data_IF_080324844625
#
_entry.id   IF_080324844625
#
_cell.length_a   1.000
_cell.length_b   1.000
_cell.length_c   1.000
_cell.angle_alpha   90.00
_cell.angle_beta   90.00
_cell.angle_gamma   90.00
#
_symmetry.space_group_name_H-M   'P 1'
#
loop_
_entity.id
_entity.type
_entity.pdbx_description
1 polymer ?
#
# COMPACT_ATOMS: atom_id res chain seq x y z
N UNK A 1 1.10 21.37 -7.42
CA UNK A 1 0.26 21.42 -6.82
C UNK A 1 1.02 20.37 -5.54
N UNK A 2 1.13 21.65 -4.40
CA UNK A 2 1.71 20.84 -3.07
C UNK A 2 0.92 19.57 -2.50
N UNK A 3 1.99 18.73 -2.37
CA UNK A 3 1.28 17.57 -1.60
C UNK A 3 0.78 18.14 -0.30
N UNK A 4 -0.02 17.89 0.38
CA UNK A 4 -0.92 18.21 1.90
C UNK A 4 -1.42 17.22 2.07
N UNK A 5 -0.96 16.27 2.09
CA UNK A 5 -1.09 15.27 2.96
C UNK A 5 -1.13 15.48 4.18
N UNK A 6 -2.31 15.32 5.31
CA UNK A 6 -2.50 15.47 6.72
C UNK A 6 -1.43 14.47 7.06
N UNK A 7 -0.47 14.37 7.59
CA UNK A 7 0.86 14.11 8.33
C UNK A 7 0.56 13.65 9.64
N UNK A 8 1.09 12.71 10.13
CA UNK A 8 1.04 12.74 11.51
C UNK A 8 1.45 13.66 12.19
N UNK A 9 2.71 14.53 11.66
CA UNK A 9 3.37 15.34 12.42
C UNK A 9 1.87 16.65 12.67
N UNK A 10 1.66 16.44 11.29
CA UNK A 10 0.35 17.99 11.14
C UNK A 10 -0.57 17.71 12.29
N UNK A 11 -1.56 16.61 12.06
CA UNK A 11 -2.27 16.05 12.66
C UNK A 11 -1.92 16.84 14.82
N UNK A 12 -0.69 16.11 15.04
CA UNK A 12 -0.12 15.83 16.18
C UNK A 12 0.22 17.55 16.65
N UNK A 13 0.55 18.71 16.34
CA UNK A 13 0.39 20.04 15.72
C UNK A 13 -1.03 20.68 15.70
N UNK A 14 -1.95 19.89 15.00
CA UNK A 14 -3.15 20.79 15.30
C UNK A 14 -3.95 20.17 16.51
N UNK A 15 -4.12 18.94 17.25
CA UNK A 15 -4.13 18.48 18.75
C UNK A 15 -3.76 19.19 19.67
N UNK A 16 -2.32 19.39 19.33
CA UNK A 16 -1.56 20.57 20.35
C UNK A 16 -2.53 21.65 20.82
N UNK A 17 -3.35 22.29 19.40
CA UNK A 17 -3.70 23.63 19.52
C UNK A 17 -4.46 23.73 20.66
N UNK A 18 -5.53 22.86 21.18
CA UNK A 18 -6.06 23.36 22.66
C UNK A 18 -5.50 23.75 23.85
N UNK A 19 -4.29 23.02 23.89
CA UNK A 19 -2.95 23.59 25.24
C UNK A 19 -2.01 24.44 24.62
N UNK A 20 -1.76 24.83 23.67
CA UNK A 20 -1.55 26.13 22.61
C UNK A 20 -1.90 27.44 23.19
N UNK A 21 -3.82 26.96 22.91
CA UNK A 21 -4.12 28.39 22.56
C UNK A 21 -5.57 28.79 23.68
N UNK A 22 -5.62 27.55 24.59
CA UNK A 22 -6.50 27.53 25.27
C UNK A 22 -8.03 27.01 25.18
N UNK A 23 -8.81 26.39 26.16
CA UNK A 23 -10.35 25.97 25.44
C UNK A 23 -11.93 26.84 24.78
N UNK A 24 -11.31 27.89 24.74
CA UNK A 24 -12.30 29.28 24.41
C UNK A 24 -11.75 30.13 23.25
N UNK A 25 -10.63 29.65 22.59
CA UNK A 25 -9.95 30.00 21.38
C UNK A 25 -10.41 29.57 20.14
N UNK A 26 -10.77 30.32 18.99
CA UNK A 26 -10.97 29.84 17.72
C UNK A 26 -9.54 29.85 17.08
N UNK A 27 -9.53 28.57 16.48
CA UNK A 27 -8.52 28.06 15.76
C UNK A 27 -8.96 27.68 13.92
N UNK A 28 -8.31 28.35 13.11
CA UNK A 28 -8.22 28.58 11.58
C UNK A 28 -7.69 27.04 11.28
N UNK A 29 -8.10 26.53 10.52
CA UNK A 29 -7.40 24.95 9.70
C UNK A 29 -7.87 25.94 8.05
N UNK A 30 -7.15 25.69 7.24
CA UNK A 30 -6.89 25.77 6.07
C UNK A 30 -8.10 24.72 5.33
N UNK A 31 -8.95 25.07 4.62
CA UNK A 31 -10.41 24.86 3.98
C UNK A 31 -9.81 23.19 3.26
N UNK A 32 -8.83 23.22 2.71
CA UNK A 32 -8.27 21.28 2.19
C UNK A 32 -7.89 20.48 3.63
N UNK A 33 -7.52 21.08 4.20
CA UNK A 33 -6.76 20.45 5.40
C UNK A 33 -8.37 19.55 6.33
N UNK A 34 -9.37 20.94 6.63
CA UNK A 34 -10.92 20.72 7.23
C UNK A 34 -11.60 19.67 6.43
N UNK A 35 -11.83 19.72 5.07
CA UNK A 35 -12.49 19.14 3.66
C UNK A 35 -11.79 17.44 4.40
N UNK A 36 -10.56 17.40 4.22
CA UNK A 36 -9.84 16.34 4.59
C UNK A 36 -9.87 15.50 5.87
N UNK A 37 -9.92 16.37 7.01
CA UNK A 37 -10.27 15.54 8.01
C UNK A 37 -11.40 15.44 8.34
N UNK A 38 -12.38 15.99 7.92
CA UNK A 38 -13.96 15.89 8.11
C UNK A 38 -14.37 14.61 7.23
N UNK A 39 -13.94 14.32 5.57
CA UNK A 39 -13.94 12.95 4.77
C UNK A 39 -13.31 11.54 5.61
N UNK A 40 -12.13 12.01 6.31
CA UNK A 40 -11.95 11.16 7.30
C UNK A 40 -12.50 10.54 8.18
N UNK A 41 -13.01 11.31 8.95
CA UNK A 41 -14.00 11.20 10.05
C UNK A 41 -15.25 10.11 9.75
N UNK A 42 -15.67 10.80 8.76
CA UNK A 42 -16.95 10.58 7.80
C UNK A 42 -17.41 9.09 7.75
N UNK A 43 -16.00 9.03 6.84
CA UNK A 43 -15.41 7.02 6.67
C UNK A 43 -15.05 6.68 7.92
N UNK A 44 -14.52 7.03 8.69
CA UNK A 44 -14.46 6.19 10.24
C UNK A 44 -15.43 6.03 10.89
N UNK A 45 -16.74 6.76 10.45
CA UNK A 45 -17.79 7.03 11.49
C UNK A 45 -18.83 5.72 10.46
N UNK A 46 -18.73 5.58 9.56
CA UNK A 46 -19.58 4.88 8.08
C UNK A 46 -18.95 3.72 8.54
N UNK A 47 -17.97 3.48 8.91
CA UNK A 47 -16.72 2.12 8.25
C UNK A 47 -18.08 0.83 9.54
N UNK A 48 -17.83 -0.38 9.00
CA UNK A 48 -18.74 -1.48 9.78
C UNK A 48 -17.43 -2.14 10.93
N UNK A 49 -17.85 -2.59 12.00
CA UNK A 49 -16.77 -2.98 12.97
C UNK A 49 -16.14 -4.31 12.22
N UNK A 50 -15.33 -4.92 12.76
CA UNK A 50 -14.54 -5.79 12.63
C UNK A 50 -15.33 -7.22 13.35
N UNK A 51 -16.13 -8.04 12.05
CA UNK A 51 -16.42 -9.22 12.98
C UNK A 51 -15.35 -10.10 13.29
N UNK A 52 -15.42 -10.99 14.56
CA UNK A 52 -15.08 -12.26 14.86
C UNK A 52 -15.57 -13.05 13.92
N UNK A 53 -15.41 -13.50 12.91
CA UNK A 53 -15.50 -14.68 12.04
C UNK A 53 -15.81 -15.46 12.74
N UNK A 54 -15.12 -16.54 13.16
CA UNK A 54 -14.42 -17.32 13.68
C UNK A 54 -15.31 -17.83 15.06
N UNK A 55 -16.24 -16.86 16.00
CA UNK A 55 -16.55 -17.08 16.99
C UNK A 55 -15.98 -17.29 17.89
N UNK A 56 -14.64 -16.67 17.81
CA UNK A 56 -13.99 -16.81 19.17
C UNK A 56 -13.69 -15.88 20.38
N UNK A 57 -14.35 -14.71 20.43
CA UNK A 57 -14.34 -14.21 21.19
C UNK A 57 -16.24 -14.60 21.72
N UNK A 58 -16.28 -16.14 21.66
CA UNK A 58 -17.02 -16.47 22.59
C UNK A 58 -16.97 -18.00 23.09
N UNK A 59 -15.52 -18.55 22.07
CA UNK A 59 -15.56 -19.99 22.58
C UNK A 59 -14.22 -19.63 23.26
N UNK A 60 -13.42 -18.73 23.01
CA UNK A 60 -12.10 -18.15 24.06
C UNK A 60 -12.42 -18.17 25.48
N UNK A 61 -13.17 -17.04 25.67
CA UNK A 61 -13.93 -17.22 27.17
C UNK A 61 -14.21 -17.81 27.91
N UNK A 62 -15.16 -19.29 26.98
CA UNK A 62 -15.30 -20.22 27.87
C UNK A 62 -14.72 -21.19 28.29
N UNK A 63 -13.65 -21.38 27.47
CA UNK A 63 -12.40 -22.04 27.53
C UNK A 63 -11.75 -21.55 28.76
N UNK A 64 -11.09 -20.52 28.93
CA UNK A 64 -10.67 -20.09 29.86
C UNK A 64 -11.23 -20.09 30.91
N UNK A 65 -12.87 -20.09 31.24
CA UNK A 65 -13.26 -20.23 32.30
C UNK A 65 -13.63 -21.47 32.94
N UNK A 66 -13.37 -22.66 31.72
CA UNK A 66 -13.70 -23.96 32.13
C UNK A 66 -12.37 -24.27 32.46
N UNK A 67 -11.37 -24.05 32.18
CA UNK A 67 -9.89 -24.01 32.72
C UNK A 67 -9.86 -23.40 34.17
N UNK A 68 -10.63 -22.42 34.55
CA UNK A 68 -10.48 -21.86 35.91
C UNK A 68 -11.18 -22.41 37.29
N UNK A 69 -12.18 -23.10 36.45
CA UNK A 69 -13.08 -24.22 37.49
C UNK A 69 -12.60 -25.82 37.82
N UNK A 70 -11.82 -26.40 36.64
CA UNK A 70 -11.45 -27.66 36.67
C UNK A 70 -10.18 -28.02 36.28
N UNK A 71 -9.55 -28.88 37.10
CA UNK A 71 -8.34 -29.67 37.58
C UNK A 71 -7.42 -29.93 35.98
N UNK A 72 -6.31 -29.25 35.59
CA UNK A 72 -5.51 -29.25 34.22
C UNK A 72 -4.84 -30.24 34.10
N UNK A 73 -5.15 -31.37 33.18
CA UNK A 73 -4.49 -32.17 33.03
C UNK A 73 -2.99 -32.80 32.85
N UNK A 74 -2.35 -31.60 31.94
CA UNK A 74 -0.54 -31.63 31.96
C UNK A 74 -0.26 -30.28 32.30
N UNK A 75 0.62 -30.30 33.11
CA UNK A 75 1.93 -29.41 32.79
C UNK A 75 1.53 -28.29 33.95
N UNK A 76 1.77 -28.81 35.08
CA UNK A 76 1.75 -28.15 36.74
C UNK A 76 2.33 -27.57 37.34
N UNK A 77 2.58 -26.08 36.95
CA UNK A 77 3.15 -24.95 37.59
C UNK A 77 2.48 -23.90 36.54
N UNK A 78 1.42 -23.40 36.07
CA UNK A 78 0.83 -22.34 35.54
C UNK A 78 0.50 -21.25 36.40
N UNK A 79 1.68 -20.37 35.66
CA UNK A 79 1.86 -19.03 36.27
C UNK A 79 0.48 -18.39 36.45
N UNK A 80 -0.43 -18.74 35.62
CA UNK A 80 -1.94 -18.06 35.95
C UNK A 80 -3.04 -19.07 36.67
N UNK A 81 -3.06 -18.34 37.52
CA UNK A 81 -4.28 -18.70 38.88
C UNK A 81 -5.65 -19.06 38.04
N UNK A 82 -6.44 -19.04 38.59
CA UNK A 82 -8.25 -19.26 38.01
C UNK A 82 -8.27 -18.04 38.25
N UNK A 83 -7.82 -16.44 38.96
CA UNK A 83 -8.30 -14.99 38.65
C UNK A 83 -7.48 -14.70 37.72
N UNK A 84 -6.15 -15.04 36.91
CA UNK A 84 -6.17 -14.49 35.56
C UNK A 84 -6.52 -14.95 34.65
N UNK A 85 -7.20 -16.02 34.77
CA UNK A 85 -7.82 -16.92 33.51
C UNK A 85 -9.34 -16.20 33.56
N UNK A 86 -10.23 -15.66 34.78
CA UNK A 86 -11.42 -14.93 34.76
C UNK A 86 -10.97 -13.64 33.93
N UNK A 87 -10.03 -12.88 34.16
CA UNK A 87 -9.46 -12.02 34.08
C UNK A 87 -8.75 -11.53 32.65
N UNK A 88 -8.42 -12.57 31.84
CA UNK A 88 -8.39 -12.78 30.58
C UNK A 88 -9.68 -12.72 29.81
N UNK A 89 -10.89 -13.96 29.85
CA UNK A 89 -11.70 -13.99 29.77
C UNK A 89 -12.80 -12.99 29.62
N UNK A 90 -12.85 -12.16 30.39
CA UNK A 90 -13.38 -10.68 30.63
C UNK A 90 -12.48 -9.73 29.94
N UNK A 91 -11.02 -9.52 29.72
CA UNK A 91 -10.67 -8.26 28.85
C UNK A 91 -11.16 -8.98 27.20
N UNK A 92 -11.13 -10.23 26.81
CA UNK A 92 -11.59 -10.51 25.24
C UNK A 92 -13.08 -10.26 25.22
N UNK A 93 -13.84 -10.61 26.09
CA UNK A 93 -15.34 -10.04 26.45
C UNK A 93 -15.55 -8.43 26.33
N UNK A 94 -14.88 -7.86 26.27
CA UNK A 94 -14.61 -6.18 26.65
C UNK A 94 -14.31 -5.75 25.26
N UNK A 95 -13.35 -6.75 24.57
CA UNK A 95 -12.22 -6.25 23.07
C UNK A 95 -13.74 -6.84 22.11
N UNK A 96 -14.36 -7.89 22.93
CA UNK A 96 -15.39 -8.06 21.66
C UNK A 96 -16.59 -7.30 21.58
N UNK A 97 -16.50 -6.66 22.70
CA UNK A 97 -17.76 -5.57 23.01
C UNK A 97 -17.34 -4.31 22.35
N UNK A 98 -16.26 -3.60 22.60
CA UNK A 98 -15.79 -2.60 21.53
C UNK A 98 -15.81 -3.03 20.38
N UNK A 99 -15.95 -2.25 19.20
CA UNK A 99 -16.13 -2.16 17.76
C UNK A 99 -14.59 -1.90 17.51
N UNK A 100 -13.82 -2.74 17.26
CA UNK A 100 -12.37 -2.46 15.99
C UNK A 100 -12.92 -2.07 14.72
N UNK A 101 -12.64 -0.84 14.29
CA UNK A 101 -12.97 0.24 13.09
C UNK A 101 -11.51 -0.68 12.19
N UNK A 102 -11.73 -0.78 10.70
CA UNK A 102 -10.95 -1.81 9.87
C UNK A 102 -10.51 -0.30 9.52
N UNK A 103 -9.79 -0.55 9.24
CA UNK A 103 -8.91 1.08 8.00
C UNK A 103 -9.57 1.09 6.91
N UNK A 104 -9.90 1.89 6.13
CA UNK A 104 -11.00 2.21 5.11
C UNK A 104 -10.28 1.31 4.09
N UNK A 105 -11.29 0.18 3.57
CA UNK A 105 -11.28 -0.61 2.44
C UNK A 105 -11.67 -0.17 1.42
N UNK A 106 -10.72 0.07 0.20
CA UNK A 106 -11.26 0.85 -1.36
C UNK A 106 -13.28 0.59 -1.00
N UNK A 107 -13.35 1.85 -1.53
CA UNK A 107 -14.71 1.85 -1.36
C UNK A 107 -15.39 1.28 -1.81
N UNK A 108 -16.83 0.43 -1.09
CA UNK A 108 -17.86 -0.72 -1.81
C UNK A 108 -18.13 -0.07 -3.16
N UNK A 109 -17.99 1.16 -3.47
CA UNK A 109 -18.59 1.74 -4.79
C UNK A 109 -17.82 1.43 -5.46
N UNK A 110 -16.29 1.42 -5.74
CA UNK A 110 -15.49 1.24 -7.05
C UNK A 110 -15.65 -0.06 -6.96
N UNK A 111 -15.71 -0.92 -6.41
CA UNK A 111 -15.54 -2.15 -5.87
C UNK A 111 -16.51 -3.29 -6.72
N UNK A 112 -18.19 -2.66 -6.47
CA UNK A 112 -19.36 -2.30 -7.55
C UNK A 112 -19.17 -1.66 -8.81
N UNK A 113 -18.28 -0.85 -9.35
CA UNK A 113 -18.21 0.08 -10.56
C UNK A 113 -17.34 -1.39 -11.46
N UNK A 114 -15.95 -1.84 -10.87
CA UNK A 114 -15.11 -2.47 -11.28
C UNK A 114 -15.85 -3.94 -11.86
N UNK A 115 -16.83 -4.53 -10.83
CA UNK A 115 -17.61 -5.37 -11.30
C UNK A 115 -18.67 -5.77 -12.17
N UNK A 116 -19.27 -4.35 -12.16
CA UNK A 116 -20.19 -4.31 -13.31
C UNK A 116 -19.61 -3.82 -14.52
N UNK A 117 -18.72 -3.45 -14.59
CA UNK A 117 -17.80 -3.32 -15.68
C UNK A 117 -16.97 -4.73 -16.24
N UNK A 118 -16.62 -5.00 -15.32
CA UNK A 118 -16.19 -6.42 -16.04
C UNK A 118 -17.56 -7.33 -16.59
N UNK A 119 -18.35 -7.25 -15.67
CA UNK A 119 -19.85 -8.07 -16.53
C UNK A 119 -20.11 -7.88 -17.99
N UNK A 120 -20.38 -6.26 -18.11
CA UNK A 120 -21.02 -5.80 -19.59
C UNK A 120 -19.15 -5.88 -20.17
N UNK A 121 -18.60 -5.58 -20.36
CA UNK A 121 -16.99 -5.81 -20.89
C UNK A 121 -17.30 -7.09 -21.69
N UNK A 122 -17.58 -8.53 -20.62
CA UNK A 122 -17.49 -9.76 -20.96
C UNK A 122 -18.60 -9.90 -21.73
N UNK A 123 -19.78 -9.15 -21.59
CA UNK A 123 -21.24 -9.58 -22.21
C UNK A 123 -20.64 -8.89 -24.28
N UNK A 124 -20.43 -7.72 -24.11
CA UNK A 124 -20.15 -6.70 -24.88
C UNK A 124 -19.00 -7.70 -25.80
N UNK A 125 -18.02 -8.36 -25.76
CA UNK A 125 -16.90 -8.47 -26.25
C UNK A 125 -16.34 -9.86 -26.19
N UNK A 126 -17.30 -10.14 -25.21
CA UNK A 126 -17.17 -11.97 -25.08
C UNK A 126 -15.43 -12.37 -24.57
N UNK A 127 -15.16 -13.41 -24.82
CA UNK A 127 -13.66 -14.26 -24.26
C UNK A 127 -12.56 -13.42 -25.03
N UNK A 128 -11.93 -12.35 -24.94
CA UNK A 128 -11.49 -11.93 -25.62
C UNK A 128 -9.51 -11.25 -24.54
N UNK A 129 -8.64 -11.42 -25.05
CA UNK A 129 -7.46 -11.59 -24.35
C UNK A 129 -6.82 -10.09 -23.96
N UNK A 130 -6.01 -9.78 -23.20
CA UNK A 130 -5.88 -8.29 -22.93
C UNK A 130 -5.27 -7.68 -23.33
N UNK A 131 -4.76 -7.85 -24.77
CA UNK A 131 -3.72 -7.29 -25.52
C UNK A 131 -4.89 -5.90 -25.75
N UNK A 132 -6.15 -6.03 -26.61
CA UNK A 132 -6.87 -5.13 -26.91
C UNK A 132 -6.88 -4.26 -26.48
N UNK A 133 -7.48 -4.12 -24.75
CA UNK A 133 -7.47 -3.09 -23.91
C UNK A 133 -6.27 -2.32 -23.59
N UNK A 134 -5.04 -3.17 -23.90
CA UNK A 134 -3.88 -2.71 -23.78
C UNK A 134 -3.62 -1.66 -24.40
N UNK A 135 -3.54 -2.03 -25.76
CA UNK A 135 -3.76 -1.44 -27.08
C UNK A 135 -4.62 -0.01 -26.95
N UNK A 136 -5.67 -0.20 -26.60
CA UNK A 136 -6.72 0.88 -26.03
C UNK A 136 -6.33 1.79 -25.13
N UNK A 137 -5.51 1.22 -24.25
CA UNK A 137 -5.11 2.22 -22.86
C UNK A 137 -4.06 3.21 -23.45
N UNK A 138 -3.18 2.90 -24.23
CA UNK A 138 -2.53 3.46 -25.52
C UNK A 138 -2.71 4.91 -25.33
N UNK A 139 -3.98 4.53 -26.58
CA UNK A 139 -4.95 5.65 -27.42
C UNK A 139 -4.99 6.89 -25.70
N UNK A 140 -5.78 6.19 -24.98
CA UNK A 140 -6.61 6.68 -23.63
C UNK A 140 -5.23 7.89 -22.70
N UNK A 141 -5.01 7.21 -22.53
CA UNK A 141 -3.12 7.89 -21.94
C UNK A 141 -3.37 9.21 -22.98
N UNK A 142 -2.87 9.41 -24.16
CA UNK A 142 -2.88 10.60 -24.93
C UNK A 142 -3.91 11.15 -25.60
N UNK A 143 -5.32 11.01 -24.75
CA UNK A 143 -6.25 11.32 -24.90
C UNK A 143 -5.87 12.60 -23.34
N UNK A 144 -6.01 11.77 -22.45
CA UNK A 144 -5.98 12.07 -20.85
C UNK A 144 -4.79 13.22 -20.89
N UNK A 145 -3.63 12.88 -21.36
CA UNK A 145 -2.27 13.82 -21.67
C UNK A 145 -2.61 15.32 -22.44
N UNK A 146 -3.68 15.22 -23.57
CA UNK A 146 -3.63 16.58 -23.77
C UNK A 146 -5.00 16.99 -22.85
N UNK A 147 -5.66 16.69 -22.33
CA UNK A 147 -6.63 17.04 -21.54
C UNK A 147 -7.33 16.61 -20.02
N UNK A 148 -6.05 16.81 -19.41
CA UNK A 148 -5.47 15.91 -18.00
C UNK A 148 -6.90 16.25 -17.21
N UNK A 149 -7.97 18.00 -17.55
CA UNK A 149 -8.73 18.34 -16.99
C UNK A 149 -10.14 17.46 -16.87
N UNK A 150 -10.41 16.53 -17.88
CA UNK A 150 -11.31 15.71 -18.01
C UNK A 150 -11.22 14.41 -17.58
N UNK A 151 -12.53 14.50 -16.69
CA UNK A 151 -12.28 13.05 -15.80
C UNK A 151 -12.80 11.72 -16.42
N UNK A 152 -13.09 11.88 -17.71
CA UNK A 152 -14.05 10.80 -18.91
C UNK A 152 -12.56 9.87 -19.08
N UNK A 153 -12.06 10.63 -19.49
CA UNK A 153 -10.38 10.18 -20.08
C UNK A 153 -9.57 9.62 -19.19
N UNK A 154 -9.62 9.53 -17.45
CA UNK A 154 -9.01 8.99 -16.65
C UNK A 154 -9.58 7.83 -16.32
N UNK A 155 -11.09 7.74 -16.43
CA UNK A 155 -11.94 6.68 -16.13
C UNK A 155 -12.11 5.88 -16.98
N UNK A 156 -12.03 6.12 -18.46
CA UNK A 156 -11.07 4.92 -19.72
C UNK A 156 -10.11 4.44 -19.52
N UNK A 157 -9.03 5.06 -18.96
CA UNK A 157 -7.49 4.45 -18.51
C UNK A 157 -8.03 4.21 -17.47
N UNK A 158 -8.66 3.78 -16.43
CA UNK A 158 -8.93 2.95 -15.03
C UNK A 158 -9.79 1.20 -16.28
N UNK A 159 -10.75 1.43 -16.48
CA UNK A 159 -11.70 0.54 -17.03
C UNK A 159 -10.85 -0.44 -18.07
N UNK A 160 -10.19 0.36 -18.74
CA UNK A 160 -8.90 -0.37 -19.98
C UNK A 160 -7.91 -0.83 -19.03
N UNK A 161 -7.67 -0.81 -17.82
CA UNK A 161 -6.18 -1.41 -16.72
C UNK A 161 -6.85 -2.23 -16.52
N UNK A 162 -8.12 -2.05 -15.49
CA UNK A 162 -8.99 -3.31 -15.09
C UNK A 162 -9.32 -4.73 -16.08
N UNK A 163 -9.75 -4.20 -17.35
CA UNK A 163 -10.39 -4.90 -18.05
C UNK A 163 -9.14 -6.05 -18.73
N UNK A 164 -7.80 -5.22 -18.83
CA UNK A 164 -6.87 -6.03 -18.99
C UNK A 164 -6.40 -6.52 -18.24
N UNK A 165 -6.21 -6.49 -17.02
CA UNK A 165 -5.67 -7.09 -15.66
C UNK A 165 -6.48 -8.74 -15.59
N UNK A 166 -7.75 -8.22 -15.31
CA UNK A 166 -9.02 -9.13 -15.15
C UNK A 166 -8.70 -10.44 -16.54
N UNK A 167 -8.46 -10.18 -17.46
CA UNK A 167 -8.76 -11.01 -18.97
C UNK A 167 -7.09 -11.40 -18.99
N UNK A 168 -6.28 -11.26 -18.12
CA UNK A 168 -4.67 -11.76 -17.75
C UNK A 168 -5.06 -12.83 -16.39
N UNK A 169 -5.85 -13.02 -16.29
CA UNK A 169 -5.83 -13.90 -14.94
C UNK A 169 -5.47 -13.22 -13.78
N UNK A 170 -5.00 -11.51 -13.81
CA UNK A 170 -4.37 -10.87 -12.36
C UNK A 170 -4.71 -10.92 -11.52
N UNK A 171 -4.72 -11.68 -10.54
CA UNK A 171 -5.42 -11.10 -9.12
C UNK A 171 -4.71 -9.73 -8.27
N UNK A 172 -5.87 -9.39 -7.68
CA UNK A 172 -5.67 -7.97 -7.12
C UNK A 172 -4.36 -8.14 -5.97
N UNK A 173 -4.55 -9.12 -5.30
CA UNK A 173 -2.93 -9.40 -4.40
C UNK A 173 -1.45 -9.50 -5.14
N UNK A 174 -1.77 -10.01 -6.72
CA UNK A 174 -0.76 -10.16 -7.50
C UNK A 174 -0.57 -9.18 -7.82
N UNK A 175 -1.19 -8.19 -8.70
CA UNK A 175 -0.81 -6.89 -9.19
C UNK A 175 -0.33 -5.87 -7.70
N UNK A 176 -1.25 -5.47 -6.37
CA UNK A 176 -0.73 -5.03 -5.30
C UNK A 176 0.43 -5.66 -4.78
N UNK A 177 1.27 -6.79 -4.45
CA UNK A 177 2.57 -7.30 -4.26
C UNK A 177 3.49 -6.74 -5.26
N UNK A 178 3.38 -6.79 -6.82
CA UNK A 178 3.70 -6.79 -7.69
C UNK A 178 4.54 -4.85 -7.73
N UNK A 179 3.58 -4.16 -7.28
CA UNK A 179 3.46 -2.87 -7.37
C UNK A 179 4.42 -2.39 -5.83
N UNK A 180 4.20 -2.96 -5.03
CA UNK A 180 4.73 -2.97 -3.60
C UNK A 180 6.33 -3.48 -3.97
N UNK A 181 6.93 -4.38 -4.37
CA UNK A 181 8.05 -4.99 -4.86
C UNK A 181 8.61 -4.00 -5.99
N UNK A 182 8.18 -3.46 -6.94
CA UNK A 182 8.16 -2.14 -7.99
C UNK A 182 8.70 -1.11 -7.21
N UNK A 183 8.10 -0.67 -6.35
CA UNK A 183 7.92 0.60 -5.72
C UNK A 183 9.35 0.60 -4.66
N UNK A 184 9.52 -0.49 -4.44
CA UNK A 184 10.61 -0.73 -3.55
C UNK A 184 12.28 -0.43 -4.01
N UNK A 185 11.88 -0.82 -5.30
CA UNK A 185 13.03 -1.31 -6.87
C UNK A 185 13.21 0.44 -7.57
N UNK A 186 11.81 1.24 -7.10
CA UNK A 186 12.32 2.11 -7.96
C UNK A 186 13.03 3.31 -6.93
N UNK A 187 12.47 3.24 -5.48
CA UNK A 187 12.81 3.98 -4.61
C UNK A 187 14.49 4.27 -4.67
N UNK A 188 14.84 3.15 -4.95
CA UNK A 188 16.64 2.62 -5.09
C UNK A 188 16.74 3.05 -6.07
N UNK A 189 16.73 4.07 -7.05
CA UNK A 189 17.03 3.97 -8.14
C UNK A 189 17.56 5.45 -8.49
N UNK A 190 18.57 6.07 -9.11
CA UNK A 190 18.57 7.21 -9.62
C UNK A 190 17.87 8.18 -10.62
N UNK A 191 17.18 9.16 -10.75
CA UNK A 191 16.19 9.62 -11.22
C UNK A 191 16.85 11.04 -11.75
N UNK A 192 16.67 11.63 -13.17
CA UNK A 192 17.14 13.01 -13.58
C UNK A 192 16.14 14.25 -12.80
N UNK A 193 16.38 15.48 -13.14
CA UNK A 193 15.91 16.59 -12.66
C UNK A 193 14.63 16.77 -12.67
N UNK A 194 13.68 17.20 -12.11
CA UNK A 194 12.37 17.24 -12.59
C UNK A 194 12.13 18.25 -14.32
N UNK A 195 11.07 17.64 -14.68
CA UNK A 195 10.71 18.11 -16.15
C UNK A 195 9.68 18.48 -16.64
N UNK A 196 8.87 19.45 -16.35
CA UNK A 196 7.21 19.12 -16.47
C UNK A 196 7.13 18.53 -18.25
N UNK A 197 5.88 17.62 -18.55
CA UNK A 197 5.40 17.26 -19.68
C UNK A 197 5.83 16.21 -20.17
N UNK A 198 7.77 15.89 -19.41
CA UNK A 198 8.21 15.14 -20.17
C UNK A 198 8.09 13.47 -19.74
N UNK A 199 7.86 12.53 -19.94
CA UNK A 199 8.38 10.93 -19.33
C UNK A 199 10.35 10.90 -18.89
N UNK A 200 9.44 10.53 -17.50
CA UNK A 200 10.83 10.72 -16.93
C UNK A 200 11.75 8.88 -17.24
N UNK A 201 13.07 8.56 -17.46
CA UNK A 201 13.62 7.27 -17.29
C UNK A 201 14.44 7.30 -16.24
N UNK A 202 14.58 6.45 -15.56
CA UNK A 202 15.48 5.84 -14.44
C UNK A 202 16.98 6.00 -14.85
N UNK A 203 18.09 6.55 -14.29
CA UNK A 203 19.37 6.22 -15.05
C UNK A 203 20.00 4.84 -15.04
N UNK A 204 20.45 4.50 -15.85
CA UNK A 204 21.27 3.06 -16.40
C UNK A 204 22.56 3.11 -15.82
N UNK A 205 22.95 3.00 -14.97
CA UNK A 205 24.69 2.62 -15.28
C UNK A 205 25.23 2.16 -16.25
N UNK A 206 25.95 2.86 -16.84
CA UNK A 206 26.98 2.41 -18.03
C UNK A 206 27.33 1.38 -17.54
N UNK A 207 27.81 0.30 -17.88
CA UNK A 207 28.37 -0.73 -18.00
C UNK A 207 30.00 -0.61 -18.02
N UNK A 208 30.48 -0.67 -16.67
CA UNK A 208 32.00 0.00 -16.62
C UNK A 208 32.55 -0.55 -18.09
N UNK A 209 33.54 0.23 -18.48
CA UNK A 209 34.24 -0.35 -19.76
C UNK A 209 35.02 -1.01 -19.30
N UNK A 210 35.12 -2.52 -19.48
CA UNK A 210 36.04 -3.54 -18.99
C UNK A 210 37.52 -3.00 -19.94
N UNK A 211 38.33 -2.58 -19.26
CA UNK A 211 39.77 -1.87 -19.56
C UNK A 211 40.38 -3.24 -19.87
N UNK A 212 40.13 -3.53 -21.19
CA UNK A 212 40.79 -4.83 -21.99
C UNK A 212 42.26 -4.85 -22.22
N UNK A 213 42.48 -3.64 -21.92
CA UNK A 213 44.18 -3.08 -22.52
C UNK A 213 45.04 -2.03 -21.23
N UNK A 214 45.41 -2.21 -20.73
CA UNK A 214 46.76 -1.05 -19.71
C UNK A 214 47.58 -0.34 -20.91
N UNK A 215 47.46 0.85 -21.35
CA UNK A 215 48.03 1.86 -22.20
C UNK A 215 48.84 2.03 -21.62
N UNK A 216 49.77 1.43 -20.53
CA UNK A 216 51.64 1.34 -20.13
C UNK A 216 52.31 0.19 -20.64
N UNK A 217 51.39 -0.67 -20.81
CA UNK A 217 51.95 -1.94 -21.11
C UNK A 217 52.34 -2.25 -22.63
N UNK A 218 53.31 -1.62 -23.40
CA UNK A 218 53.43 -1.67 -24.73
C UNK A 218 53.34 -3.28 -25.34
N UNK A 219 53.30 -4.08 -24.70
CA UNK A 219 54.05 -5.48 -25.52
C UNK A 219 52.78 -6.40 -24.65
N UNK A 220 51.86 -6.80 -25.09
CA UNK A 220 51.48 -7.97 -25.47
C UNK A 220 51.17 -9.32 -24.58
N UNK A 221 51.25 -9.20 -23.15
CA UNK A 221 51.00 -9.98 -22.49
C UNK A 221 49.38 -10.27 -22.22
N UNK A 222 48.42 -11.30 -22.31
CA UNK A 222 47.27 -11.84 -21.46
C UNK A 222 47.82 -11.79 -19.83
N UNK A 223 47.39 -11.01 -19.15
CA UNK A 223 47.75 -11.04 -17.83
C UNK A 223 48.01 -9.69 -17.74
N UNK A 224 47.97 -8.37 -17.21
CA UNK A 224 48.10 -7.15 -16.72
C UNK A 224 49.43 -7.59 -15.81
N UNK A 225 50.33 -6.29 -15.61
CA UNK A 225 51.54 -6.08 -14.97
C UNK A 225 51.04 -5.98 -13.71
N UNK A 226 52.24 -6.80 -13.05
CA UNK A 226 52.01 -6.76 -11.61
C UNK A 226 51.31 -5.45 -10.60
N UNK A 227 51.73 -4.60 -11.32
CA UNK A 227 50.87 -3.26 -10.70
C UNK A 227 50.11 -2.52 -10.97
N UNK A 228 48.90 -3.38 -11.55
CA UNK A 228 47.71 -2.97 -11.32
C UNK A 228 46.78 -3.87 -10.57
N UNK A 229 47.31 -4.56 -9.92
CA UNK A 229 46.79 -5.31 -8.88
C UNK A 229 46.33 -4.52 -7.26
N UNK A 230 46.79 -3.15 -7.29
CA UNK A 230 46.52 -2.57 -5.98
C UNK A 230 45.55 -1.55 -6.39
N UNK A 231 44.02 -2.29 -6.20
CA UNK A 231 43.11 -1.15 -5.83
C UNK A 231 41.38 -2.38 -6.02
N UNK A 232 41.36 -3.02 -4.92
CA UNK A 232 40.34 -2.84 -4.16
C UNK A 232 39.09 -3.46 -4.80
N UNK A 233 38.68 -4.87 -4.04
CA UNK A 233 37.41 -5.12 -3.66
C UNK A 233 36.94 -6.26 -4.95
N UNK A 234 37.06 -7.38 -5.05
CA UNK A 234 35.90 -8.73 -5.44
C UNK A 234 35.69 -8.84 -4.20
N UNK A 235 34.47 -8.79 -3.83
CA UNK A 235 33.39 -9.62 -3.15
C UNK A 235 31.90 -9.33 -4.63
#
# INVERSE_FOLDING_TARGET
>A
MTSNQLTRERLEKIKSWRETFGAGSNVMLPAEEAEELARMALAAMDSEPVVWGNGCDKTVPAALRYLAENPRPIGGESSFNAAHLYQLAREIELMAEAPLYRHAQPTPERDQVRREHAEWSQATFGNVGPVGPLKHLSKEALEAAAEPGDLSEWADMQFLLWDAQRRAGITDDQITQAMIEKLAVNKQRSWPEPKDGEPRQHIKERPRKKVDRCDVCTEGARGGCGTCIFNGNFE
#
